data_IF_263058168103
#
_entry.id   IF_263058168103
#
_cell.length_a   1.000
_cell.length_b   1.000
_cell.length_c   1.000
_cell.angle_alpha   90.00
_cell.angle_beta   90.00
_cell.angle_gamma   90.00
#
_symmetry.space_group_name_H-M   'P 1'
#
loop_
_entity.id
_entity.type
_entity.pdbx_description
1 polymer ?
#
# COMPACT_ATOMS: atom_id res chain seq x y z
N UNK A 1 -28.80 -17.92 -48.26
CA UNK A 1 -27.48 -18.94 -48.94
C UNK A 1 -26.22 -18.13 -48.28
N UNK A 2 -26.05 -19.24 -47.80
CA UNK A 2 -24.70 -18.83 -47.12
C UNK A 2 -23.67 -19.30 -47.83
N UNK A 3 -22.12 -18.91 -48.28
CA UNK A 3 -21.56 -19.91 -48.76
C UNK A 3 -20.52 -20.45 -47.82
N UNK A 4 -20.13 -21.45 -47.88
CA UNK A 4 -19.09 -22.39 -47.30
C UNK A 4 -17.90 -21.61 -46.73
N UNK A 5 -17.90 -21.52 -45.21
CA UNK A 5 -16.85 -20.84 -44.81
C UNK A 5 -15.40 -21.80 -45.41
N UNK A 6 -14.78 -21.67 -46.42
CA UNK A 6 -13.34 -22.26 -47.01
C UNK A 6 -12.64 -22.29 -45.66
N UNK A 7 -12.15 -23.41 -45.37
CA UNK A 7 -10.96 -24.07 -44.29
C UNK A 7 -9.78 -23.21 -44.64
N UNK A 8 -9.02 -22.24 -43.54
CA UNK A 8 -8.14 -21.48 -43.96
C UNK A 8 -6.98 -22.19 -43.79
N UNK A 9 -6.42 -22.24 -44.72
CA UNK A 9 -5.18 -23.36 -45.04
C UNK A 9 -3.82 -23.03 -44.17
N UNK A 10 -3.67 -23.45 -42.60
CA UNK A 10 -2.47 -22.90 -42.06
C UNK A 10 -1.15 -23.46 -42.83
N UNK A 11 -0.76 -22.45 -43.33
CA UNK A 11 0.92 -22.74 -43.48
C UNK A 11 2.37 -22.87 -43.25
N UNK A 12 2.79 -24.54 -43.06
CA UNK A 12 3.87 -24.19 -42.55
C UNK A 12 5.31 -23.71 -42.99
N UNK A 13 6.34 -23.07 -41.93
CA UNK A 13 7.49 -22.83 -41.99
C UNK A 13 8.38 -23.83 -43.12
N UNK A 14 9.17 -22.88 -44.39
CA UNK A 14 10.07 -23.48 -44.76
C UNK A 14 11.63 -23.15 -44.72
N UNK A 15 12.19 -23.91 -44.80
CA UNK A 15 13.81 -23.52 -44.20
C UNK A 15 14.68 -22.53 -45.53
N UNK A 16 14.03 -22.23 -47.02
CA UNK A 16 14.46 -21.90 -47.61
C UNK A 16 13.97 -20.58 -47.29
N UNK A 17 13.11 -19.72 -46.83
CA UNK A 17 12.49 -19.06 -46.51
C UNK A 17 13.63 -17.93 -45.64
N UNK A 18 14.47 -18.59 -44.90
CA UNK A 18 16.02 -17.78 -44.22
C UNK A 18 16.98 -17.37 -45.40
N UNK A 19 16.71 -17.21 -46.24
CA UNK A 19 16.88 -16.55 -47.90
C UNK A 19 16.83 -15.15 -47.83
N UNK A 20 15.38 -14.99 -47.66
CA UNK A 20 14.77 -13.55 -47.36
C UNK A 20 14.78 -13.04 -45.87
N UNK A 21 15.51 -13.52 -45.08
CA UNK A 21 15.87 -12.96 -43.67
C UNK A 21 14.84 -13.65 -42.85
N UNK A 22 14.17 -15.04 -42.85
CA UNK A 22 13.05 -15.35 -41.78
C UNK A 22 13.00 -16.76 -41.08
N UNK A 23 12.71 -17.14 -39.72
CA UNK A 23 12.90 -17.60 -39.31
C UNK A 23 11.43 -17.96 -38.71
N UNK A 24 11.37 -19.46 -38.47
CA UNK A 24 10.05 -20.18 -37.22
C UNK A 24 9.80 -18.95 -36.04
N UNK A 25 8.30 -18.89 -35.46
CA UNK A 25 8.04 -18.65 -34.35
C UNK A 25 8.30 -19.81 -33.66
N UNK A 26 8.26 -19.45 -32.08
CA UNK A 26 8.35 -20.37 -31.22
C UNK A 26 7.21 -21.53 -31.32
N UNK A 27 6.08 -21.11 -31.78
CA UNK A 27 4.78 -22.01 -32.28
C UNK A 27 5.37 -22.39 -33.66
N UNK A 28 6.09 -22.43 -34.56
CA UNK A 28 6.42 -22.56 -35.88
C UNK A 28 4.89 -22.45 -36.49
N UNK A 29 4.10 -21.81 -36.51
CA UNK A 29 2.95 -20.80 -37.50
C UNK A 29 2.92 -19.73 -37.85
N UNK A 30 3.96 -18.91 -37.69
CA UNK A 30 4.31 -17.24 -37.98
C UNK A 30 5.73 -17.43 -38.77
N UNK A 31 5.95 -16.52 -39.56
CA UNK A 31 7.26 -15.80 -39.98
C UNK A 31 7.60 -15.01 -39.11
N UNK A 32 8.99 -15.04 -38.71
CA UNK A 32 9.64 -13.96 -37.93
C UNK A 32 10.72 -13.26 -38.67
N UNK A 33 10.25 -12.36 -38.70
CA UNK A 33 11.68 -11.71 -39.54
C UNK A 33 13.16 -11.30 -38.44
N UNK A 34 14.03 -11.42 -38.75
CA UNK A 34 15.43 -11.52 -38.17
C UNK A 34 16.46 -9.81 -37.93
N UNK A 35 15.87 -9.31 -38.43
CA UNK A 35 15.99 -7.66 -38.78
C UNK A 35 15.14 -6.95 -37.97
N UNK A 36 13.89 -7.20 -38.59
CA UNK A 36 13.05 -6.23 -37.71
C UNK A 36 12.14 -7.05 -36.67
N UNK A 37 12.30 -8.17 -36.29
CA UNK A 37 12.00 -8.84 -35.07
C UNK A 37 10.49 -8.46 -34.99
N UNK A 38 9.83 -8.65 -35.95
CA UNK A 38 8.21 -8.81 -36.09
C UNK A 38 7.63 -9.95 -36.58
N UNK A 39 7.02 -10.79 -35.62
CA UNK A 39 5.95 -11.80 -36.40
C UNK A 39 5.00 -11.38 -37.75
N UNK A 40 5.03 -11.78 -38.23
CA UNK A 40 3.88 -11.65 -39.37
C UNK A 40 2.54 -12.81 -39.30
N UNK A 41 1.88 -12.43 -40.08
CA UNK A 41 0.90 -13.38 -39.71
C UNK A 41 1.06 -14.42 -41.11
N UNK A 42 0.40 -15.90 -40.45
CA UNK A 42 0.56 -16.74 -41.25
C UNK A 42 0.69 -16.88 -42.71
N UNK A 43 -0.29 -16.31 -43.23
CA UNK A 43 -0.36 -15.59 -44.57
C UNK A 43 0.55 -14.96 -45.33
N UNK A 44 1.47 -14.20 -44.56
CA UNK A 44 2.47 -13.86 -44.97
C UNK A 44 3.59 -14.24 -45.36
N UNK A 45 3.97 -15.90 -45.34
CA UNK A 45 4.71 -17.23 -44.93
C UNK A 45 4.96 -17.41 -46.52
N UNK A 46 4.03 -16.35 -47.82
CA UNK A 46 3.76 -16.52 -49.16
C UNK A 46 5.42 -16.18 -49.54
N UNK A 47 6.03 -16.84 -50.00
CA UNK A 47 7.31 -16.42 -50.91
C UNK A 47 7.60 -14.75 -51.35
N UNK A 48 6.42 -14.63 -52.07
CA UNK A 48 6.94 -13.89 -52.60
C UNK A 48 6.09 -12.40 -51.25
N UNK A 49 5.37 -12.68 -50.75
CA UNK A 49 5.14 -12.09 -49.54
C UNK A 49 6.53 -11.27 -48.46
N UNK A 50 6.85 -12.52 -48.20
CA UNK A 50 8.54 -12.29 -47.36
C UNK A 50 9.51 -11.70 -48.64
N UNK A 51 9.51 -11.89 -49.91
CA UNK A 51 10.29 -11.08 -50.71
C UNK A 51 10.25 -9.80 -50.39
N UNK A 52 8.28 -9.13 -50.99
CA UNK A 52 8.27 -7.66 -50.97
C UNK A 52 8.23 -7.58 -49.75
N UNK A 53 8.27 -8.41 -48.61
CA UNK A 53 9.16 -7.11 -46.99
C UNK A 53 10.21 -7.09 -46.98
N UNK A 54 10.70 -7.76 -47.31
CA UNK A 54 12.15 -7.64 -47.40
C UNK A 54 13.01 -6.30 -48.46
N UNK A 55 12.36 -6.32 -49.54
CA UNK A 55 12.33 -5.25 -50.49
C UNK A 55 11.98 -3.90 -49.85
N UNK A 56 10.67 -4.12 -49.18
CA UNK A 56 10.27 -3.04 -48.60
C UNK A 56 10.59 -2.43 -47.37
N UNK A 57 11.03 -3.01 -46.71
CA UNK A 57 11.51 -2.72 -44.94
C UNK A 57 12.97 -3.05 -45.04
N UNK A 58 13.70 -3.54 -45.47
CA UNK A 58 15.09 -3.98 -45.65
C UNK A 58 15.76 -4.30 -47.16
N UNK A 59 15.43 -3.04 -47.55
CA UNK A 59 16.33 -3.00 -48.90
C UNK A 59 17.74 -3.17 -49.27
N UNK A 60 18.43 -3.17 -47.78
CA UNK A 60 19.93 -2.98 -48.04
C UNK A 60 20.72 -4.60 -47.47
N UNK A 61 19.50 -5.45 -47.47
CA UNK A 61 19.63 -6.45 -47.26
C UNK A 61 19.27 -7.61 -48.24
N UNK A 62 19.09 -6.47 -49.75
CA UNK A 62 18.85 -7.67 -50.69
C UNK A 62 20.26 -7.77 -51.31
N UNK A 63 20.49 -9.36 -51.92
CA UNK A 63 21.46 -9.63 -52.67
C UNK A 63 22.75 -9.91 -51.75
N UNK A 64 22.48 -10.08 -50.34
CA UNK A 64 23.67 -9.81 -49.56
C UNK A 64 23.92 -11.76 -49.92
N UNK A 65 25.25 -11.97 -49.51
CA UNK A 65 26.02 -13.77 -49.73
C UNK A 65 25.31 -14.42 -49.15
N UNK A 66 24.65 -15.87 -49.55
CA UNK A 66 24.19 -16.86 -48.93
C UNK A 66 24.91 -17.23 -46.86
N UNK A 67 25.94 -16.75 -46.90
CA UNK A 67 25.69 -17.03 -45.36
C UNK A 67 25.60 -15.43 -44.61
N UNK A 68 24.95 -14.84 -45.05
CA UNK A 68 24.60 -13.66 -44.15
C UNK A 68 23.71 -13.80 -43.16
N UNK A 69 22.35 -14.81 -43.74
CA UNK A 69 20.74 -14.79 -42.89
C UNK A 69 21.75 -15.73 -41.87
N UNK A 70 22.30 -17.05 -42.58
CA UNK A 70 22.72 -18.27 -41.50
C UNK A 70 23.45 -17.45 -40.62
N UNK A 71 24.27 -16.85 -39.96
CA UNK A 71 25.16 -15.94 -39.51
C UNK A 71 24.06 -14.77 -38.03
N UNK A 72 23.27 -14.33 -39.53
CA UNK A 72 22.07 -13.14 -38.26
C UNK A 72 21.49 -14.31 -37.61
N UNK A 73 21.03 -15.54 -38.38
CA UNK A 73 20.44 -16.54 -37.04
C UNK A 73 21.28 -17.10 -36.29
N UNK A 74 22.41 -17.07 -36.44
CA UNK A 74 23.18 -17.56 -35.50
C UNK A 74 23.19 -16.25 -34.23
N UNK A 75 23.45 -15.55 -34.37
CA UNK A 75 23.87 -14.44 -33.78
C UNK A 75 22.09 -14.21 -32.67
N UNK A 76 20.83 -13.68 -33.43
CA UNK A 76 19.67 -13.96 -32.82
C UNK A 76 19.45 -14.94 -32.14
N UNK A 77 19.73 -16.28 -32.67
CA UNK A 77 19.20 -17.44 -31.44
C UNK A 77 20.46 -17.37 -30.33
N UNK A 78 21.88 -16.67 -30.27
CA UNK A 78 22.74 -16.58 -28.95
C UNK A 78 21.98 -15.77 -27.89
N UNK A 79 21.44 -14.16 -28.82
CA UNK A 79 20.84 -13.44 -27.60
C UNK A 79 19.58 -13.61 -27.45
N UNK A 80 18.64 -14.53 -28.00
CA UNK A 80 17.42 -15.45 -28.08
C UNK A 80 17.83 -15.89 -26.27
N UNK A 81 19.06 -17.23 -26.46
CA UNK A 81 19.90 -18.04 -25.15
C UNK A 81 20.28 -17.01 -24.30
N UNK A 82 20.77 -16.16 -24.69
CA UNK A 82 21.20 -14.95 -23.67
C UNK A 82 19.79 -14.13 -22.34
N UNK A 83 18.89 -14.03 -23.56
CA UNK A 83 17.73 -13.36 -23.19
C UNK A 83 16.67 -13.78 -22.17
N UNK A 84 16.36 -15.81 -22.74
CA UNK A 84 16.01 -16.68 -22.23
C UNK A 84 16.89 -17.06 -20.95
N UNK A 85 18.21 -16.86 -20.93
CA UNK A 85 18.69 -17.39 -19.30
C UNK A 85 18.50 -15.77 -18.33
N UNK A 86 18.43 -14.94 -19.12
CA UNK A 86 17.76 -13.64 -18.11
C UNK A 86 15.94 -14.03 -17.71
N UNK A 87 15.03 -15.01 -18.49
CA UNK A 87 14.14 -14.90 -18.08
C UNK A 87 13.81 -16.14 -17.09
N UNK A 88 14.97 -17.08 -17.09
CA UNK A 88 15.22 -18.36 -16.18
C UNK A 88 15.33 -18.05 -14.62
N UNK A 89 15.40 -16.49 -14.25
CA UNK A 89 15.22 -16.22 -13.06
C UNK A 89 14.43 -16.51 -12.69
N UNK A 90 13.36 -16.95 -12.74
CA UNK A 90 11.85 -17.55 -11.71
C UNK A 90 11.98 -17.94 -10.57
N UNK A 91 13.19 -18.72 -10.37
CA UNK A 91 13.37 -19.20 -8.88
C UNK A 91 13.87 -17.94 -7.75
N UNK A 92 14.54 -17.01 -8.77
CA UNK A 92 15.19 -16.05 -7.54
C UNK A 92 14.39 -14.91 -7.65
N UNK A 93 12.86 -14.57 -8.36
CA UNK A 93 11.97 -14.22 -8.70
C UNK A 93 11.01 -14.55 -7.36
N UNK A 94 10.85 -15.63 -7.25
CA UNK A 94 9.94 -16.15 -6.41
C UNK A 94 10.83 -15.95 -4.69
N UNK A 95 11.96 -16.41 -4.93
CA UNK A 95 12.43 -16.51 -3.09
C UNK A 95 12.31 -14.95 -2.91
N UNK A 96 12.78 -13.87 -3.92
CA UNK A 96 12.93 -12.37 -3.43
C UNK A 96 11.11 -11.90 -3.51
N UNK A 97 10.49 -11.96 -3.95
CA UNK A 97 8.64 -12.17 -3.71
C UNK A 97 8.11 -12.70 -2.48
N UNK A 98 8.80 -14.21 -2.16
CA UNK A 98 8.30 -14.66 -0.52
C UNK A 98 8.97 -13.89 0.50
N UNK A 99 10.65 -13.28 0.06
CA UNK A 99 10.69 -12.60 1.23
C UNK A 99 9.80 -11.27 1.57
N UNK A 100 9.72 -10.53 0.57
CA UNK A 100 8.90 -9.35 0.69
C UNK A 100 7.36 -9.53 1.35
N UNK A 101 6.82 -10.76 0.96
CA UNK A 101 5.84 -11.26 1.71
C UNK A 101 6.40 -10.99 3.04
N UNK A 102 6.98 -11.91 3.50
CA UNK A 102 7.37 -12.06 5.31
C UNK A 102 7.62 -10.76 5.82
N UNK A 103 8.24 -10.19 5.26
CA UNK A 103 8.42 -8.63 5.35
C UNK A 103 7.33 -8.08 5.99
N UNK A 104 6.60 -7.93 4.84
CA UNK A 104 5.77 -7.28 5.14
C UNK A 104 4.14 -8.01 5.65
N UNK A 105 4.16 -8.78 5.89
CA UNK A 105 3.27 -9.55 7.24
C UNK A 105 3.91 -8.86 8.50
N UNK A 106 5.40 -9.25 8.68
CA UNK A 106 6.21 -8.84 10.18
C UNK A 106 5.69 -7.08 10.43
N UNK A 107 5.72 -6.60 9.23
CA UNK A 107 5.33 -5.25 9.94
C UNK A 107 4.14 -4.91 9.77
N UNK A 108 3.22 -5.53 9.09
CA UNK A 108 1.47 -5.39 9.63
C UNK A 108 1.01 -6.16 10.65
N UNK A 109 2.08 -7.05 11.11
CA UNK A 109 1.57 -7.59 12.52
C UNK A 109 2.34 -6.70 13.79
N UNK A 110 3.26 -5.63 13.14
CA UNK A 110 3.87 -4.97 14.31
C UNK A 110 4.70 -5.80 15.41
N UNK A 111 5.09 -6.40 14.11
CA UNK A 111 6.58 -7.32 15.00
C UNK A 111 7.98 -7.30 14.92
N UNK A 112 8.57 -7.48 15.45
CA UNK A 112 10.39 -7.40 15.46
C UNK A 112 10.47 -7.84 14.09
N UNK A 113 11.65 -7.00 13.44
CA UNK A 113 12.54 -7.62 12.21
C UNK A 113 12.91 -8.41 12.37
N UNK A 114 13.68 -8.81 13.41
CA UNK A 114 14.31 -9.51 14.37
C UNK A 114 13.76 -11.35 13.70
N UNK A 115 12.53 -11.36 14.36
CA UNK A 115 11.30 -12.56 14.30
C UNK A 115 11.89 -13.57 12.95
N UNK A 116 12.11 -12.25 11.93
CA UNK A 116 12.15 -12.92 10.69
C UNK A 116 13.37 -13.99 10.63
N UNK A 117 14.31 -13.88 11.30
CA UNK A 117 15.36 -15.02 11.73
C UNK A 117 15.63 -15.56 12.58
N UNK A 118 14.90 -15.10 13.73
CA UNK A 118 15.32 -15.57 14.70
C UNK A 118 14.35 -17.12 14.72
N UNK A 119 13.15 -16.40 14.29
CA UNK A 119 12.20 -17.85 14.75
C UNK A 119 11.31 -17.90 13.16
N UNK A 120 10.94 -16.97 12.59
CA UNK A 120 10.18 -17.65 11.45
C UNK A 120 11.19 -18.33 10.04
N UNK A 121 11.97 -17.79 10.09
CA UNK A 121 13.08 -19.00 9.05
C UNK A 121 13.25 -20.43 9.63
N UNK A 122 13.68 -20.80 10.78
CA UNK A 122 14.12 -21.57 11.00
C UNK A 122 12.61 -22.81 11.31
N UNK A 123 11.85 -21.97 11.92
CA UNK A 123 10.27 -22.67 11.79
C UNK A 123 10.14 -23.37 10.25
N UNK A 124 10.27 -22.49 9.59
CA UNK A 124 9.90 -22.60 7.70
C UNK A 124 10.93 -23.87 7.54
N UNK A 125 11.87 -24.01 7.78
CA UNK A 125 13.18 -24.49 8.09
C UNK A 125 12.86 -26.28 8.20
N UNK A 126 12.32 -26.39 9.49
CA UNK A 126 11.89 -27.35 10.25
C UNK A 126 10.63 -27.89 9.96
N UNK A 127 9.51 -27.17 9.87
CA UNK A 127 8.51 -27.40 9.20
C UNK A 127 9.12 -28.50 7.47
N UNK A 128 9.28 -27.60 6.51
CA UNK A 128 10.09 -28.01 5.43
C UNK A 128 10.58 -29.79 5.36
N UNK A 129 11.41 -29.30 6.33
CA UNK A 129 12.43 -30.78 6.69
C UNK A 129 11.60 -32.03 7.04
N UNK A 130 10.98 -31.61 7.62
CA UNK A 130 9.85 -32.97 8.37
C UNK A 130 8.34 -33.05 7.53
N UNK A 131 7.89 -32.53 6.99
CA UNK A 131 6.92 -32.85 6.31
C UNK A 131 6.87 -32.68 4.81
N UNK A 132 7.75 -31.76 4.33
CA UNK A 132 8.14 -31.99 2.55
C UNK A 132 9.53 -32.26 2.34
N UNK A 133 10.23 -33.10 3.47
CA UNK A 133 12.07 -33.66 3.05
C UNK A 133 12.70 -32.48 2.62
N UNK A 134 13.71 -32.93 2.85
CA UNK A 134 15.54 -32.22 2.86
C UNK A 134 15.28 -31.06 1.39
N UNK A 135 15.09 -31.51 -0.04
CA UNK A 135 15.28 -30.61 -0.62
C UNK A 135 14.25 -29.70 -0.93
N UNK A 136 12.87 -29.57 -0.03
CA UNK A 136 12.09 -28.22 0.30
C UNK A 136 12.63 -27.28 0.96
N UNK A 137 13.40 -28.37 2.10
CA UNK A 137 13.66 -27.17 2.79
C UNK A 137 15.16 -26.06 2.53
N UNK A 138 15.45 -26.98 1.39
CA UNK A 138 17.05 -26.29 0.82
C UNK A 138 17.00 -25.17 0.19
N UNK A 139 15.15 -25.19 -0.92
CA UNK A 139 14.81 -24.32 -1.35
C UNK A 139 14.33 -23.00 -0.90
N UNK A 140 13.60 -23.63 0.55
CA UNK A 140 13.64 -22.52 1.04
C UNK A 140 14.51 -21.73 1.89
N UNK A 141 15.89 -22.10 2.06
CA UNK A 141 16.82 -21.58 2.74
C UNK A 141 17.13 -20.15 1.67
N UNK A 142 16.67 -20.85 0.61
CA UNK A 142 17.43 -19.80 -0.28
C UNK A 142 16.47 -18.46 -0.08
N UNK A 143 15.60 -18.29 0.90
CA UNK A 143 14.85 -17.30 1.11
C UNK A 143 15.69 -16.40 1.97
N UNK A 144 16.21 -15.17 1.81
CA UNK A 144 16.57 -14.10 2.98
C UNK A 144 15.79 -13.78 3.55
N UNK A 145 16.23 -13.78 4.96
CA UNK A 145 15.21 -12.96 5.89
C UNK A 145 16.26 -12.03 6.97
N UNK A 146 17.59 -12.03 7.06
CA UNK A 146 18.13 -12.00 7.88
C UNK A 146 18.47 -9.90 7.79
N UNK A 147 18.98 -9.56 7.38
CA UNK A 147 19.52 -8.18 7.49
C UNK A 147 18.48 -7.44 6.23
N UNK A 148 18.22 -8.25 5.23
CA UNK A 148 17.52 -8.11 4.25
C UNK A 148 15.87 -7.43 4.50
N UNK A 149 15.62 -7.90 5.56
CA UNK A 149 14.08 -7.64 6.05
C UNK A 149 13.95 -6.33 6.41
N UNK A 150 14.61 -5.85 7.11
CA UNK A 150 14.34 -3.63 7.54
C UNK A 150 14.47 -3.19 5.88
N UNK A 151 15.32 -3.47 5.18
CA UNK A 151 15.73 -3.22 3.63
C UNK A 151 14.30 -3.20 2.98
N UNK A 152 13.80 -4.14 3.10
CA UNK A 152 12.55 -4.90 2.85
C UNK A 152 11.41 -3.79 2.46
N UNK A 153 11.58 -3.93 4.29
CA UNK A 153 10.44 -2.78 4.87
C UNK A 153 10.17 -1.64 4.10
N UNK A 154 11.39 -0.93 4.19
CA UNK A 154 12.13 0.53 4.27
C UNK A 154 11.20 0.73 2.57
N UNK A 155 11.40 -0.63 1.61
CA UNK A 155 11.68 -0.35 -0.16
C UNK A 155 9.71 -0.36 -0.12
N UNK A 156 9.19 -1.00 0.43
CA UNK A 156 7.84 -1.27 0.40
C UNK A 156 7.18 -0.18 1.14
N UNK A 157 7.64 0.22 2.26
CA UNK A 157 7.04 1.77 2.86
C UNK A 157 7.59 3.34 1.54
N UNK A 158 8.47 2.96 0.74
CA UNK A 158 9.10 3.95 0.01
C UNK A 158 7.78 4.04 -1.08
N UNK A 159 7.83 2.66 -1.34
CA UNK A 159 6.34 2.26 -2.93
C UNK A 159 4.92 2.74 -2.14
N UNK A 160 5.13 2.51 -1.15
CA UNK A 160 3.45 3.26 -0.46
C UNK A 160 3.38 4.83 -0.37
N UNK A 161 4.75 5.14 -0.22
CA UNK A 161 4.88 6.98 0.20
C UNK A 161 4.78 7.22 -1.15
N UNK A 162 5.39 6.80 -2.55
CA UNK A 162 4.72 7.15 -3.93
C UNK A 162 3.62 6.84 -4.44
N UNK A 163 2.60 5.65 -3.54
CA UNK A 163 1.54 5.60 -4.57
C UNK A 163 0.88 6.92 -3.75
N UNK A 164 0.81 6.73 -2.61
CA UNK A 164 0.25 7.98 -1.63
C UNK A 164 0.64 9.67 -2.57
N UNK A 165 1.64 9.62 -2.50
CA UNK A 165 1.95 10.99 -3.23
C UNK A 165 1.56 10.97 -4.77
N UNK A 166 1.26 10.20 -5.62
CA UNK A 166 0.96 10.15 -6.40
C UNK A 166 -0.81 10.29 -6.59
N UNK A 167 -1.22 10.05 -5.82
CA UNK A 167 -2.85 9.97 -4.92
C UNK A 167 -3.08 11.77 -4.67
N UNK A 168 -2.39 12.22 -4.00
CA UNK A 168 -2.36 13.77 -3.24
C UNK A 168 -2.06 14.64 -4.64
N UNK A 169 -1.52 14.22 -5.81
CA UNK A 169 -1.49 15.35 -6.47
C UNK A 169 -2.86 15.23 -7.67
N UNK A 170 -3.65 14.43 -7.52
CA UNK A 170 -5.14 13.95 -8.33
C UNK A 170 -6.12 14.74 -7.55
N UNK A 171 -6.01 14.26 -6.25
CA UNK A 171 -7.30 14.91 -5.62
C UNK A 171 -6.99 15.41 -4.70
N UNK A 172 -7.81 16.09 -4.01
CA UNK A 172 -8.12 17.08 -2.56
C UNK A 172 -7.95 16.12 -1.34
N UNK A 173 -6.96 16.43 -0.54
CA UNK A 173 -7.01 16.08 0.95
C UNK A 173 -7.57 16.94 2.05
N UNK A 174 -7.56 16.38 2.98
CA UNK A 174 -7.94 17.01 4.74
C UNK A 174 -6.57 16.71 4.89
N UNK A 175 -6.36 17.41 5.93
CA UNK A 175 -4.71 16.97 6.66
C UNK A 175 -4.90 17.15 8.77
N UNK A 176 -4.89 16.05 9.45
CA UNK A 176 -4.98 16.55 10.93
C UNK A 176 -3.43 16.31 11.05
N UNK A 177 -3.14 17.10 11.98
CA UNK A 177 -1.77 16.93 13.13
C UNK A 177 -1.62 17.19 14.06
N UNK A 178 -1.13 16.27 15.00
CA UNK A 178 -1.15 15.88 16.42
C UNK A 178 0.41 16.25 16.97
N UNK A 179 1.00 16.98 17.94
CA UNK A 179 1.97 16.77 18.52
C UNK A 179 1.61 16.16 19.78
N UNK A 180 2.95 14.73 19.91
CA UNK A 180 3.32 14.38 20.96
C UNK A 180 4.42 13.36 21.26
N UNK A 181 4.41 13.52 22.37
CA UNK A 181 6.12 12.91 22.86
C UNK A 181 6.62 11.76 22.61
N UNK A 182 7.73 11.15 21.66
CA UNK A 182 8.07 10.05 22.16
C UNK A 182 9.38 10.02 22.42
N UNK A 183 9.92 8.66 23.74
CA UNK A 183 10.97 9.55 24.23
C UNK A 183 10.91 10.67 24.86
N UNK A 184 12.20 11.50 24.68
CA UNK A 184 12.70 13.06 24.68
C UNK A 184 12.18 13.91 23.93
N UNK A 185 12.11 12.80 22.35
CA UNK A 185 11.95 14.08 21.08
C UNK A 185 9.81 14.26 21.49
N UNK A 186 9.95 15.86 20.89
CA UNK A 186 8.24 16.37 20.14
C UNK A 186 8.48 15.63 18.91
N UNK A 187 7.10 15.21 18.63
CA UNK A 187 7.04 13.99 17.26
C UNK A 187 5.70 14.67 17.05
N UNK A 188 5.82 15.21 15.45
CA UNK A 188 4.69 15.33 14.62
C UNK A 188 3.99 14.40 14.06
N UNK A 189 2.73 14.12 13.97
CA UNK A 189 1.86 12.91 13.70
C UNK A 189 1.25 13.49 12.50
N UNK A 190 1.14 13.70 11.07
CA UNK A 190 0.23 13.96 9.98
C UNK A 190 -0.58 13.04 9.57
N UNK A 191 -1.79 13.16 9.38
CA UNK A 191 -2.38 11.93 8.66
C UNK A 191 -3.41 12.92 7.90
N UNK A 192 -3.71 12.04 6.73
CA UNK A 192 -4.21 12.74 5.70
C UNK A 192 -5.75 11.99 5.79
N UNK A 193 -7.05 12.36 5.37
CA UNK A 193 -8.19 11.93 4.92
C UNK A 193 -8.48 12.14 3.19
N UNK A 194 -9.06 11.65 2.73
CA UNK A 194 -9.79 11.69 1.32
C UNK A 194 -10.84 10.77 0.51
N UNK A 195 -11.67 10.83 -0.28
CA UNK A 195 -12.32 10.19 -1.10
C UNK A 195 -11.72 9.64 -1.50
N UNK A 196 -12.16 8.07 -1.93
CA UNK A 196 -11.37 7.09 -2.58
C UNK A 196 -12.90 6.30 -2.89
N UNK A 197 -13.30 5.84 -3.99
CA UNK A 197 -14.55 5.37 -4.51
C UNK A 197 -15.66 5.52 -3.61
N UNK A 198 -16.22 6.42 -3.30
CA UNK A 198 -17.35 7.23 -2.82
C UNK A 198 -17.38 6.72 -0.95
N UNK A 199 -15.66 6.43 -0.53
CA UNK A 199 -15.43 6.03 0.78
C UNK A 199 -14.59 6.87 1.41
N UNK A 200 -14.90 7.42 2.58
CA UNK A 200 -13.73 7.89 3.21
C UNK A 200 -12.50 7.32 3.46
N UNK A 201 -11.12 7.69 3.15
CA UNK A 201 -10.28 7.06 3.41
C UNK A 201 -9.16 7.59 4.27
N UNK A 202 -8.23 7.11 5.17
CA UNK A 202 -7.40 7.52 6.13
C UNK A 202 -6.17 7.34 6.18
N UNK A 203 -5.15 7.57 5.88
CA UNK A 203 -3.69 7.41 5.64
C UNK A 203 -2.63 7.88 6.41
N UNK A 204 -1.61 7.27 6.81
CA UNK A 204 -0.87 8.50 7.51
C UNK A 204 0.18 8.99 6.70
N UNK A 205 0.29 10.02 6.69
CA UNK A 205 0.99 11.10 5.26
C UNK A 205 2.31 11.13 5.86
N UNK A 206 3.04 11.43 6.81
CA UNK A 206 4.03 11.21 7.72
C UNK A 206 4.32 11.44 8.95
N UNK A 207 5.51 10.63 9.88
CA UNK A 207 5.50 11.13 11.36
C UNK A 207 7.43 11.61 11.14
N UNK A 208 7.67 12.85 11.63
CA UNK A 208 8.95 13.29 11.72
C UNK A 208 8.99 14.33 13.01
N UNK A 209 10.14 14.13 13.79
CA UNK A 209 10.44 14.58 14.59
C UNK A 209 11.20 16.04 15.29
N UNK A 210 11.69 16.68 16.16
CA UNK A 210 11.53 17.90 16.91
C UNK A 210 12.87 17.35 17.93
N UNK A 211 14.16 18.17 17.55
CA UNK A 211 15.24 18.43 18.09
C UNK A 211 15.11 18.99 19.59
N UNK A 212 14.52 20.17 18.88
CA UNK A 212 14.17 21.10 20.21
C UNK A 212 12.88 21.42 20.30
N UNK A 213 12.73 22.86 21.20
CA UNK A 213 11.00 23.04 21.40
C UNK A 213 10.47 23.31 19.47
N UNK A 214 9.22 23.19 19.67
CA UNK A 214 8.37 22.88 18.79
C UNK A 214 7.74 24.32 18.65
N UNK A 215 8.10 25.33 18.00
CA UNK A 215 6.86 26.75 17.12
C UNK A 215 5.84 26.19 16.18
N UNK A 216 4.66 27.10 16.17
CA UNK A 216 3.91 27.00 15.21
C UNK A 216 4.86 26.61 13.34
N UNK A 217 5.88 27.79 13.43
CA UNK A 217 6.61 28.44 12.60
C UNK A 217 7.22 26.99 11.76
N UNK A 218 7.86 26.55 12.89
CA UNK A 218 8.74 25.35 12.69
C UNK A 218 7.56 23.70 12.03
N UNK A 219 6.70 24.25 12.57
CA UNK A 219 5.46 22.57 12.52
C UNK A 219 5.46 23.06 10.59
N UNK A 220 4.94 24.22 10.36
CA UNK A 220 4.63 24.98 8.90
C UNK A 220 5.73 24.70 7.93
N UNK A 221 6.93 24.26 8.46
CA UNK A 221 8.48 25.02 7.62
C UNK A 221 8.39 22.71 7.65
N UNK A 222 8.14 22.18 8.62
CA UNK A 222 8.16 20.41 8.00
C UNK A 222 7.44 20.20 7.36
N UNK A 223 5.90 20.70 7.42
CA UNK A 223 4.82 20.43 6.82
C UNK A 223 5.39 21.14 5.02
N UNK A 224 5.56 21.98 5.11
CA UNK A 224 6.10 22.32 3.48
C UNK A 224 7.13 21.90 3.33
N UNK A 225 8.37 21.33 3.89
CA UNK A 225 9.28 20.44 3.05
C UNK A 225 8.66 19.32 2.41
N UNK A 226 8.14 18.75 3.56
CA UNK A 226 7.54 17.51 2.88
C UNK A 226 6.60 17.94 1.70
N UNK A 227 5.94 18.83 1.39
CA UNK A 227 5.25 18.65 0.49
C UNK A 227 5.81 19.16 -0.62
N UNK A 228 7.24 20.12 -0.16
CA UNK A 228 8.04 20.42 -1.43
C UNK A 228 8.79 19.51 -1.99
N UNK A 229 9.29 18.53 -1.24
CA UNK A 229 9.75 17.52 -1.69
C UNK A 229 9.59 16.54 -2.55
N UNK A 230 7.87 16.07 -2.60
CA UNK A 230 7.01 15.61 -3.18
C UNK A 230 6.53 16.33 -4.19
N UNK A 231 7.01 17.22 -4.80
CA UNK A 231 6.27 18.42 -5.72
C UNK A 231 4.69 18.17 -5.85
N UNK A 232 4.26 18.50 -4.56
CA UNK A 232 2.67 18.47 -4.11
C UNK A 232 2.26 20.22 -4.01
N UNK A 233 1.55 20.53 -4.76
CA UNK A 233 1.05 21.52 -4.17
C UNK A 233 -0.30 22.21 -2.95
N UNK A 234 0.56 22.96 -2.03
CA UNK A 234 -0.22 22.88 -0.77
C UNK A 234 -1.68 22.96 -1.00
N UNK A 235 -1.66 23.53 -1.94
CA UNK A 235 -3.32 23.61 -2.66
C UNK A 235 -4.40 22.23 -2.77
N UNK A 236 -3.74 21.17 -2.69
CA UNK A 236 -4.65 20.26 -2.41
C UNK A 236 -5.27 19.99 -0.97
N UNK A 237 -4.63 20.40 -0.22
CA UNK A 237 -5.14 20.55 1.46
C UNK A 237 -6.38 21.46 1.45
N UNK A 238 -7.62 20.79 1.51
CA UNK A 238 -9.16 21.53 1.70
C UNK A 238 -9.49 22.24 2.81
N UNK A 239 -8.70 21.00 3.53
CA UNK A 239 -8.63 21.59 5.23
C UNK A 239 -7.69 21.03 6.17
N UNK A 240 -7.16 21.24 7.54
CA UNK A 240 -6.87 20.94 8.99
C UNK A 240 -6.78 21.05 9.89
N UNK A 241 -6.92 19.92 10.45
CA UNK A 241 -7.76 19.65 11.94
C UNK A 241 -6.21 19.37 13.05
N UNK A 242 -6.17 20.30 14.19
CA UNK A 242 -5.49 20.67 15.07
C UNK A 242 -6.16 20.39 16.25
N UNK A 243 -5.71 20.38 17.70
CA UNK A 243 -5.14 19.94 18.79
C UNK A 243 -6.02 21.70 19.48
N UNK A 244 -5.99 22.70 18.71
CA UNK A 244 -6.16 24.17 18.81
C UNK A 244 -5.15 24.36 19.40
N UNK A 245 -3.90 24.01 19.92
CA UNK A 245 -2.94 24.45 20.84
C UNK A 245 -2.25 25.62 20.17
N UNK A 246 -1.76 26.90 21.25
CA UNK A 246 -1.39 27.94 20.67
C UNK A 246 -0.04 27.96 19.85
N UNK A 247 0.69 26.83 19.67
CA UNK A 247 1.29 26.91 18.31
C UNK A 247 0.72 26.07 16.85
N UNK A 248 -0.38 25.50 17.32
CA UNK A 248 -0.93 25.43 16.39
C UNK A 248 -1.79 26.12 15.42
N UNK A 249 -2.47 27.02 16.04
CA UNK A 249 -3.69 28.20 16.16
C UNK A 249 -3.17 29.53 16.24
N UNK A 250 -1.92 29.67 16.54
CA UNK A 250 -1.77 31.16 16.61
C UNK A 250 -1.73 32.21 15.37
N UNK A 251 -2.52 33.46 14.90
CA UNK A 251 -2.66 34.03 14.02
C UNK A 251 -1.32 33.86 13.07
N UNK A 252 -0.50 34.87 13.67
CA UNK A 252 0.45 35.09 13.31
C UNK A 252 2.17 34.20 13.19
N UNK A 253 1.55 33.84 14.08
CA UNK A 253 3.16 32.23 14.31
C UNK A 253 2.69 31.08 15.02
N UNK A 254 1.42 30.54 14.65
CA UNK A 254 1.20 29.01 14.68
C UNK A 254 0.95 28.74 13.47
N UNK A 255 0.87 27.58 13.51
CA UNK A 255 0.50 26.72 12.06
C UNK A 255 -0.18 27.05 11.38
N UNK A 256 -1.47 27.00 11.51
CA UNK A 256 -2.24 27.49 10.79
C UNK A 256 -2.41 29.11 10.59
N UNK A 257 -1.74 29.79 11.36
CA UNK A 257 -1.53 31.43 10.94
C UNK A 257 -0.98 31.22 9.64
N UNK A 258 0.05 30.74 9.86
CA UNK A 258 1.21 30.43 8.53
C UNK A 258 0.73 29.77 7.04
N UNK A 259 -0.25 28.69 7.32
CA UNK A 259 -0.34 27.72 6.28
C UNK A 259 -2.01 28.24 5.63
N UNK A 260 -2.46 29.55 6.38
CA UNK A 260 -4.17 29.96 5.81
C UNK A 260 -3.72 31.51 4.77
N UNK A 261 -2.18 32.09 5.44
CA UNK A 261 -1.44 32.46 4.76
C UNK A 261 -1.35 32.29 3.41
N UNK A 262 -0.53 30.68 2.99
CA UNK A 262 -0.18 29.92 1.66
C UNK A 262 -1.45 29.75 0.98
N UNK A 263 -2.65 28.97 1.49
CA UNK A 263 -3.68 28.62 1.20
C UNK A 263 -4.94 29.11 1.76
N UNK A 264 -5.34 30.25 1.18
CA UNK A 264 -6.30 31.18 1.86
C UNK A 264 -7.93 30.93 1.87
N UNK A 265 -8.19 29.40 0.33
CA UNK A 265 -9.29 28.52 0.58
C UNK A 265 -9.27 27.69 1.84
N UNK A 266 -7.82 27.14 2.32
CA UNK A 266 -8.27 26.09 3.34
C UNK A 266 -9.01 26.48 4.44
N UNK A 267 -9.74 25.22 5.09
CA UNK A 267 -10.59 25.50 5.94
C UNK A 267 -10.00 24.93 7.05
N UNK A 268 -10.12 25.45 8.73
CA UNK A 268 -9.53 25.32 10.06
C UNK A 268 -10.81 24.42 10.50
N UNK A 269 -10.53 23.11 10.93
CA UNK A 269 -11.28 22.63 11.84
C UNK A 269 -10.51 22.13 13.37
N UNK A 270 -11.27 22.67 14.02
CA UNK A 270 -10.69 22.29 15.63
C UNK A 270 -11.02 20.74 16.00
N UNK A 271 -9.64 20.18 16.38
CA UNK A 271 -9.96 18.42 16.84
C UNK A 271 -11.27 18.60 17.64
N UNK A 272 -12.24 17.38 16.97
CA UNK A 272 -13.76 17.11 17.96
C UNK A 272 -13.33 16.62 19.28
N UNK A 273 -12.25 15.77 19.13
CA UNK A 273 -11.86 14.82 20.68
C UNK A 273 -11.07 15.67 21.54
N UNK A 274 -10.43 17.01 21.21
CA UNK A 274 -9.76 17.62 21.77
C UNK A 274 -11.13 18.53 22.20
N UNK A 275 -11.92 19.51 21.37
CA UNK A 275 -13.34 19.85 21.94
C UNK A 275 -13.63 19.46 22.79
N UNK A 276 -14.31 17.57 22.38
CA UNK A 276 -15.40 16.92 23.82
C UNK A 276 -14.22 17.12 25.00
N UNK A 277 -13.39 17.22 24.72
CA UNK A 277 -12.06 16.96 26.17
C UNK A 277 -12.56 18.06 26.93
N UNK A 278 -11.77 19.44 26.46
CA UNK A 278 -12.23 21.08 26.93
C UNK A 278 -13.29 20.88 27.26
N UNK A 279 -14.75 20.17 26.05
CA UNK A 279 -16.10 20.80 27.19
C UNK A 279 -16.23 19.64 28.38
N UNK A 280 -15.70 18.71 28.53
CA UNK A 280 -16.03 17.76 29.50
C UNK A 280 -14.92 18.91 30.97
N UNK A 281 -13.82 19.43 30.74
CA UNK A 281 -13.21 20.15 31.92
C UNK A 281 -14.29 21.02 32.30
N UNK A 282 -15.39 21.72 31.45
CA UNK A 282 -16.10 23.02 31.75
C UNK A 282 -17.48 22.39 32.31
N UNK A 283 -17.42 21.35 32.49
CA UNK A 283 -18.91 20.36 33.37
C UNK A 283 -19.35 21.29 34.26
N UNK A 284 -20.30 21.29 34.70
CA UNK A 284 -20.77 21.69 36.16
C UNK A 284 -20.52 20.77 36.60
N UNK A 285 -20.15 20.78 38.15
CA UNK A 285 -19.91 20.35 39.18
C UNK A 285 -20.37 18.66 39.80
N UNK A 286 -21.60 18.55 39.34
CA UNK A 286 -22.49 17.64 39.89
C UNK A 286 -22.67 16.61 38.54
N UNK A 287 -22.50 17.33 37.26
CA UNK A 287 -22.16 16.66 36.32
C UNK A 287 -20.52 16.07 36.00
N UNK A 288 -19.89 16.13 36.16
CA UNK A 288 -18.22 15.85 36.55
C UNK A 288 -18.27 14.98 37.81
N UNK A 289 -19.02 15.18 39.04
CA UNK A 289 -18.72 13.92 39.56
C UNK A 289 -19.32 12.44 39.01
N UNK A 290 -20.37 12.79 38.46
CA UNK A 290 -21.41 11.90 37.65
C UNK A 290 -20.40 11.08 36.69
N UNK A 291 -19.75 11.84 36.36
CA UNK A 291 -18.55 11.24 35.32
C UNK A 291 -17.31 10.80 35.72
N UNK A 292 -17.02 11.18 36.81
CA UNK A 292 -15.83 10.59 37.53
C UNK A 292 -15.81 9.11 38.18
N UNK A 293 -17.44 8.80 38.95
CA UNK A 293 -17.97 8.21 38.67
C UNK A 293 -18.00 6.63 37.90
N UNK A 294 -18.61 7.03 36.25
CA UNK A 294 -18.55 6.26 35.45
C UNK A 294 -16.99 5.87 34.95
N UNK A 295 -16.06 6.58 35.27
CA UNK A 295 -14.41 6.34 34.92
C UNK A 295 -14.07 6.35 36.01
N UNK A 296 -14.30 5.72 37.70
CA UNK A 296 -13.71 4.55 38.20
C UNK A 296 -15.07 3.27 38.14
N UNK A 297 -15.77 3.34 37.51
CA UNK A 297 -16.69 1.97 37.25
C UNK A 297 -15.99 1.36 35.78
N UNK A 298 -15.56 1.99 34.57
CA UNK A 298 -14.91 1.68 33.84
C UNK A 298 -13.23 1.22 34.04
N UNK A 299 -12.73 1.96 34.55
CA UNK A 299 -11.26 1.56 34.90
C UNK A 299 -11.45 0.43 35.88
N UNK A 300 -12.28 -0.14 36.77
CA UNK A 300 -12.67 -1.27 37.52
C UNK A 300 -12.92 -2.50 36.63
N UNK A 301 -13.80 -2.43 35.53
CA UNK A 301 -14.23 -3.12 34.55
C UNK A 301 -12.71 -3.41 33.63
N UNK A 302 -12.14 -2.61 33.48
CA UNK A 302 -10.65 -2.84 32.84
C UNK A 302 -9.72 -3.22 33.33
N UNK A 303 -9.62 -3.01 34.57
CA UNK A 303 -8.21 -4.02 35.70
C UNK A 303 -8.21 -5.12 35.28
N UNK A 304 -9.05 -6.01 34.97
CA UNK A 304 -9.52 -7.51 35.09
C UNK A 304 -10.33 -8.07 33.91
N UNK A 305 -9.84 -9.10 33.07
CA UNK A 305 -10.29 -10.03 32.39
C UNK A 305 -11.42 -10.42 32.91
N UNK A 306 -11.69 -10.77 34.01
CA UNK A 306 -12.47 -11.38 34.97
C UNK A 306 -14.39 -10.38 35.19
N UNK A 307 -13.74 -9.13 35.28
CA UNK A 307 -14.50 -8.31 35.39
C UNK A 307 -15.39 -8.22 34.35
N UNK A 308 -14.67 -7.65 32.96
CA UNK A 308 -15.14 -7.79 31.88
C UNK A 308 -15.91 -8.98 31.14
N UNK A 309 -15.28 -10.28 31.60
CA UNK A 309 -16.61 -11.26 30.92
C UNK A 309 -17.83 -11.40 32.66
N UNK A 310 -17.53 -11.06 33.42
CA UNK A 310 -18.63 -10.55 34.38
C UNK A 310 -19.79 -9.96 33.92
N UNK A 311 -19.20 -9.02 33.55
CA UNK A 311 -19.98 -7.75 32.83
C UNK A 311 -21.11 -7.96 31.53
N UNK A 312 -20.17 -8.87 30.46
CA UNK A 312 -20.85 -9.31 29.40
C UNK A 312 -21.65 -10.49 29.49
N UNK A 313 -21.42 -11.35 30.81
CA UNK A 313 -22.56 -12.50 30.90
C UNK A 313 -23.69 -11.71 31.52
N UNK A 314 -23.53 -10.75 32.58
CA UNK A 314 -24.55 -10.23 33.39
C UNK A 314 -25.30 -9.56 32.26
N UNK A 315 -24.83 -8.60 31.05
CA UNK A 315 -25.67 -7.90 29.77
C UNK A 315 -26.63 -8.92 29.40
N UNK A 316 -25.47 -10.25 28.71
CA UNK A 316 -25.87 -11.71 27.77
C UNK A 316 -27.23 -11.84 28.53
N UNK A 317 -28.12 -12.30 29.72
CA UNK A 317 -29.10 -12.67 30.96
C UNK A 317 -29.53 -11.56 30.82
N UNK A 318 -29.54 -10.31 31.09
CA UNK A 318 -30.08 -9.27 31.09
C UNK A 318 -31.30 -9.38 29.91
N UNK A 319 -30.29 -9.16 28.26
CA UNK A 319 -31.07 -9.12 27.10
C UNK A 319 -32.16 -10.30 26.53
N UNK A 320 -31.67 -11.69 27.62
CA UNK A 320 -32.42 -12.48 27.39
C UNK A 320 -34.00 -12.84 27.99
N UNK A 321 -33.83 -11.58 29.58
CA UNK A 321 -35.02 -11.44 29.90
C UNK A 321 -36.03 -10.14 29.67
N UNK A 322 -35.50 -9.79 29.02
CA UNK A 322 -36.22 -8.11 28.68
C UNK A 322 -37.25 -8.64 27.15
N UNK A 323 -37.15 -9.96 26.64
CA UNK A 323 -38.19 -10.07 25.76
C UNK A 323 -40.05 -9.78 26.06
N UNK A 324 -40.37 -9.59 27.00
CA UNK A 324 -41.55 -9.00 27.76
C UNK A 324 -42.11 -7.63 27.61
N UNK A 325 -42.22 -7.15 27.10
CA UNK A 325 -43.32 -6.11 27.59
C UNK A 325 -42.65 -4.66 27.59
N UNK A 326 -41.98 -3.30 26.69
CA UNK A 326 -42.45 -2.19 26.57
C UNK A 326 -42.28 -1.76 25.65
N UNK A 327 -43.04 -1.24 24.71
CA UNK A 327 -42.92 -0.39 23.41
C UNK A 327 -42.62 0.70 23.67
N UNK A 328 -41.87 1.31 24.04
CA UNK A 328 -40.66 2.60 24.04
C UNK A 328 -39.54 2.30 24.12
N UNK A 329 -38.64 2.95 23.15
CA UNK A 329 -37.37 3.01 23.10
C UNK A 329 -36.76 1.80 22.29
N UNK A 330 -36.88 1.99 20.87
CA UNK A 330 -36.24 1.74 20.11
C UNK A 330 -34.66 1.74 19.70
N UNK A 331 -34.26 2.79 20.73
CA UNK A 331 -32.73 3.63 20.67
C UNK A 331 -31.98 2.82 21.97
N UNK A 332 -32.24 1.62 22.55
CA UNK A 332 -31.44 1.19 23.40
C UNK A 332 -30.24 0.01 23.28
N UNK A 333 -31.01 -0.38 22.08
CA UNK A 333 -30.01 -2.19 21.51
C UNK A 333 -29.33 -2.09 20.95
N UNK A 334 -28.82 -1.00 19.91
CA UNK A 334 -27.98 -1.23 18.85
C UNK A 334 -26.71 0.46 19.17
N UNK A 335 -27.44 1.09 19.94
CA UNK A 335 -26.28 1.94 20.55
C UNK A 335 -25.26 1.59 22.14
N UNK A 336 -25.96 0.76 22.49
CA UNK A 336 -25.73 0.39 24.30
C UNK A 336 -23.87 -0.41 23.87
N UNK A 337 -23.48 -1.22 22.60
CA UNK A 337 -21.93 -1.94 22.71
C UNK A 337 -20.90 -0.87 21.71
N UNK A 338 -21.56 -0.35 20.79
CA UNK A 338 -21.07 0.76 19.98
C UNK A 338 -20.84 2.48 20.53
N UNK A 339 -21.88 2.86 20.94
CA UNK A 339 -21.79 4.02 21.83
C UNK A 339 -20.94 4.06 23.07
N UNK A 340 -21.44 2.70 24.06
CA UNK A 340 -20.51 2.91 24.72
C UNK A 340 -19.39 2.44 24.71
N UNK A 341 -18.64 1.82 23.19
CA UNK A 341 -17.43 1.56 23.23
C UNK A 341 -16.95 2.86 22.46
N UNK A 342 -17.22 3.56 22.04
CA UNK A 342 -17.14 5.04 21.28
C UNK A 342 -17.06 5.57 22.84
N UNK A 343 -18.34 5.86 23.73
CA UNK A 343 -18.26 6.97 24.97
C UNK A 343 -16.86 5.97 25.38
N UNK A 344 -16.57 5.22 25.99
CA UNK A 344 -15.62 4.82 26.76
C UNK A 344 -13.94 5.06 25.81
N UNK A 345 -13.94 4.55 25.10
CA UNK A 345 -12.86 5.18 24.10
C UNK A 345 -12.37 6.89 23.71
N UNK A 346 -14.03 7.69 23.92
CA UNK A 346 -14.16 9.34 24.18
C UNK A 346 -14.07 9.48 25.59
N UNK A 347 -14.22 8.74 26.66
CA UNK A 347 -13.48 9.19 27.79
C UNK A 347 -12.12 8.57 27.99
N UNK A 348 -11.35 7.63 27.81
CA UNK A 348 -10.43 6.94 27.39
C UNK A 348 -9.66 8.24 27.04
N UNK A 349 -9.68 8.99 25.96
CA UNK A 349 -9.34 10.20 24.93
C UNK A 349 -9.59 11.37 26.01
N UNK A 350 -10.79 11.48 26.65
CA UNK A 350 -10.72 12.45 27.44
C UNK A 350 -9.36 12.26 28.82
N UNK A 351 -9.47 11.62 29.51
CA UNK A 351 -8.51 11.45 30.16
C UNK A 351 -6.86 10.87 30.17
N UNK A 352 -6.59 10.49 28.83
CA UNK A 352 -5.34 10.31 28.69
C UNK A 352 -4.68 11.67 27.63
N UNK A 353 -5.11 12.62 27.82
CA UNK A 353 -4.45 14.40 27.53
C UNK A 353 -4.14 15.40 28.04
#
# INVERSE_FOLDING_TARGET
>A
MSEPNAKRRIRHYDPSYLKFGFISSPDELKPLCLTGHVCSANDSMRPHHLKAHQFSKHPTEVGQPIEYFPQKKKVYLNQEKSFSLFTQSTDLKCYTLASYEVSFLIAKLKKPHTDAETLIKPSLLACAKHVLGSAAAEKLNKITLSNDTVKRINEISQNLEDKLVRLIKEIPISIQLDESIFGAESTLIVCMRFIDNDCIKEELLFVDYFECRCTGQDIFKMVRSYFDSHQISLSQVVSVSTDGAGNMTGRDTGFWGCFKREVPQCSFIHCMLHKQALAVKSLQPELHETLNLVIKVVNFVESSPLNERTLKNYVKIRKQNTTSSFSTQKFAGLVEEKLLNEYILFMISCVNF
#
